data_IF_436467260460
#
_entry.id   IF_436467260460
#
_cell.length_a   1.000
_cell.length_b   1.000
_cell.length_c   1.000
_cell.angle_alpha   90.00
_cell.angle_beta   90.00
_cell.angle_gamma   90.00
#
_symmetry.space_group_name_H-M   'P 1'
#
loop_
_entity.id
_entity.type
_entity.pdbx_description
1 polymer ?
#
# COMPACT_ATOMS: atom_id res chain seq x y z
N UNK A 1 -10.50 -50.72 39.21
CA UNK A 1 -9.26 -49.59 38.31
C UNK A 1 -10.24 -49.02 37.43
N UNK A 2 -11.77 -48.43 37.54
CA UNK A 2 -11.88 -47.78 36.39
C UNK A 2 -11.99 -46.03 36.87
N UNK A 3 -11.58 -45.41 38.26
CA UNK A 3 -11.29 -44.06 38.87
C UNK A 3 -10.33 -43.98 38.06
N UNK A 4 -9.04 -44.78 37.78
CA UNK A 4 -7.52 -44.29 37.35
C UNK A 4 -7.78 -43.78 35.62
N UNK A 5 -8.37 -44.45 34.75
CA UNK A 5 -8.84 -43.91 33.30
C UNK A 5 -9.18 -42.82 33.23
N UNK A 6 -10.64 -42.19 34.34
CA UNK A 6 -11.31 -41.34 34.23
C UNK A 6 -10.46 -39.91 34.54
N UNK A 7 -9.19 -40.15 35.29
CA UNK A 7 -8.51 -39.30 36.16
C UNK A 7 -7.67 -38.53 34.61
N UNK A 8 -6.91 -39.82 33.82
CA UNK A 8 -5.90 -39.46 32.39
C UNK A 8 -7.20 -38.83 31.36
N UNK A 9 -8.21 -39.12 31.25
CA UNK A 9 -9.33 -38.62 30.18
C UNK A 9 -9.26 -36.62 30.44
N UNK A 10 -9.86 -36.88 32.07
CA UNK A 10 -9.94 -35.47 32.60
C UNK A 10 -8.75 -34.52 32.44
N UNK A 11 -7.95 -35.27 32.32
CA UNK A 11 -6.75 -34.65 32.59
C UNK A 11 -6.40 -34.03 30.75
N UNK A 12 -5.85 -35.15 30.32
CA UNK A 12 -6.44 -34.95 28.52
C UNK A 12 -6.89 -33.57 28.00
N UNK A 13 -8.61 -34.06 28.68
CA UNK A 13 -9.59 -32.94 28.29
C UNK A 13 -9.13 -31.74 28.59
N UNK A 14 -8.43 -31.20 29.87
CA UNK A 14 -8.25 -29.96 30.40
C UNK A 14 -7.12 -29.46 29.59
N UNK A 15 -5.78 -30.14 29.93
CA UNK A 15 -4.72 -29.75 28.81
C UNK A 15 -5.07 -29.37 27.28
N UNK A 16 -6.05 -30.37 26.37
CA UNK A 16 -6.89 -30.07 25.22
C UNK A 16 -7.22 -28.73 25.08
N UNK A 17 -8.56 -28.33 26.28
CA UNK A 17 -8.67 -27.04 26.24
C UNK A 17 -8.14 -25.92 26.01
N UNK A 18 -6.90 -25.97 27.10
CA UNK A 18 -5.92 -24.93 27.28
C UNK A 18 -5.33 -24.46 26.37
N UNK A 19 -4.98 -25.96 25.54
CA UNK A 19 -4.29 -26.15 24.09
C UNK A 19 -4.67 -25.31 22.92
N UNK A 20 -6.60 -25.16 23.08
CA UNK A 20 -7.00 -25.19 21.91
C UNK A 20 -6.92 -23.48 22.46
N UNK A 21 -7.57 -22.86 23.04
CA UNK A 21 -7.55 -21.91 23.74
C UNK A 21 -6.21 -21.04 23.08
N UNK A 22 -5.21 -21.12 23.46
CA UNK A 22 -4.03 -20.86 23.66
C UNK A 22 -3.79 -20.50 22.08
N UNK A 23 -4.20 -21.55 21.29
CA UNK A 23 -3.43 -21.44 20.01
C UNK A 23 -4.93 -20.64 19.25
N UNK A 24 -5.77 -20.57 19.53
CA UNK A 24 -6.71 -19.37 19.15
C UNK A 24 -6.51 -17.93 19.77
N UNK A 25 -6.77 -18.07 20.57
CA UNK A 25 -5.86 -16.68 20.99
C UNK A 25 -4.30 -15.88 20.04
N UNK A 26 -3.30 -16.96 19.87
CA UNK A 26 -2.67 -16.56 19.18
C UNK A 26 -2.84 -16.34 18.19
N UNK A 27 -3.69 -17.39 17.37
CA UNK A 27 -4.04 -17.14 15.57
C UNK A 27 -4.85 -15.65 15.58
N UNK A 28 -5.53 -15.21 16.66
CA UNK A 28 -6.67 -14.05 16.69
C UNK A 28 -5.33 -12.63 16.62
N UNK A 29 -4.16 -13.40 17.42
CA UNK A 29 -3.49 -11.77 17.79
C UNK A 29 -2.89 -11.63 16.31
N UNK A 30 -2.24 -13.10 15.97
CA UNK A 30 -1.32 -12.43 14.51
C UNK A 30 -2.48 -12.07 13.18
N UNK A 31 -3.81 -12.52 13.42
CA UNK A 31 -4.66 -12.09 12.16
C UNK A 31 -5.31 -10.39 12.32
N UNK A 32 -4.88 -9.81 13.73
CA UNK A 32 -4.97 -8.17 14.00
C UNK A 32 -4.40 -7.69 14.08
N UNK A 33 -2.56 -8.25 14.16
CA UNK A 33 -1.29 -7.73 13.77
C UNK A 33 -1.23 -7.23 11.87
N UNK A 34 -1.64 -8.29 11.36
CA UNK A 34 -1.71 -8.47 10.14
C UNK A 34 -3.17 -7.73 9.68
N UNK A 35 -4.02 -7.46 10.19
CA UNK A 35 -5.07 -6.30 9.60
C UNK A 35 -3.93 -4.92 9.82
N UNK A 36 -3.70 -4.29 11.05
CA UNK A 36 -3.26 -3.54 11.23
C UNK A 36 -2.36 -2.96 10.82
N UNK A 37 -1.38 -4.01 10.08
CA UNK A 37 -0.46 -3.45 9.21
C UNK A 37 -0.73 -3.43 7.83
N UNK A 38 -2.07 -4.05 7.28
CA UNK A 38 -2.54 -4.01 6.29
C UNK A 38 -3.10 -2.29 6.09
N UNK A 39 -3.60 -1.95 7.40
CA UNK A 39 -4.12 -0.69 7.41
C UNK A 39 -3.03 0.59 7.48
N UNK A 40 -2.42 0.08 7.95
CA UNK A 40 -1.14 1.55 8.02
C UNK A 40 -0.04 1.10 6.36
N UNK A 41 -0.27 0.18 5.44
CA UNK A 41 0.64 0.46 4.34
C UNK A 41 -0.70 1.17 3.49
N UNK A 42 -2.20 0.43 3.97
CA UNK A 42 -3.06 1.79 2.85
C UNK A 42 -3.26 3.36 3.31
N UNK A 43 -2.76 3.30 4.48
CA UNK A 43 -2.49 4.69 5.11
C UNK A 43 -1.24 5.83 4.34
N UNK A 44 -0.40 4.91 3.89
CA UNK A 44 0.89 4.91 4.03
C UNK A 44 0.70 5.36 1.58
N UNK A 45 0.35 4.50 1.84
CA UNK A 45 0.16 4.67 0.00
C UNK A 45 -1.53 5.75 -0.59
N UNK A 46 -2.06 5.77 0.55
CA UNK A 46 -3.19 6.89 0.19
C UNK A 46 -2.19 8.28 -0.17
N UNK A 47 -1.39 8.51 1.38
CA UNK A 47 -1.11 9.99 1.18
C UNK A 47 -0.14 10.23 0.20
N UNK A 48 0.84 8.66 -0.51
CA UNK A 48 1.31 9.09 -1.18
C UNK A 48 0.75 9.37 -2.64
N UNK A 49 -0.64 8.76 -2.80
CA UNK A 49 -1.36 8.80 -4.44
C UNK A 49 -1.68 10.29 -3.82
N UNK A 50 -2.42 10.97 -2.96
CA UNK A 50 -2.48 12.14 -2.76
C UNK A 50 -1.42 13.13 -3.56
N UNK A 51 -0.30 13.28 -2.44
CA UNK A 51 0.84 13.99 -2.93
C UNK A 51 0.83 14.21 -4.37
N UNK A 52 1.03 12.91 -4.99
CA UNK A 52 1.20 12.85 -6.34
C UNK A 52 -0.03 13.51 -7.28
N UNK A 53 -1.28 13.64 -6.80
CA UNK A 53 -2.04 13.85 -7.49
C UNK A 53 -2.30 15.59 -7.43
N UNK A 54 -1.90 16.05 -5.99
CA UNK A 54 -1.53 17.68 -5.81
C UNK A 54 -0.34 17.93 -7.03
N UNK A 55 0.99 17.33 -6.87
CA UNK A 55 1.95 17.51 -7.67
C UNK A 55 1.57 18.35 -9.47
N UNK A 56 0.51 17.51 -9.95
CA UNK A 56 0.08 16.89 -11.19
C UNK A 56 -0.66 18.56 -10.92
N UNK A 57 -1.57 18.75 -10.28
CA UNK A 57 -2.61 20.17 -10.05
C UNK A 57 -1.61 21.16 -10.23
N UNK A 58 -0.26 20.95 -9.21
CA UNK A 58 0.09 22.39 -9.15
C UNK A 58 1.39 22.32 -8.81
N UNK A 59 2.08 23.33 -8.94
CA UNK A 59 3.93 24.03 -8.91
C UNK A 59 4.70 24.72 -7.72
N UNK A 60 3.82 24.35 -6.60
CA UNK A 60 4.30 25.11 -5.17
C UNK A 60 5.36 24.05 -4.63
N UNK A 61 6.41 24.88 -4.00
CA UNK A 61 7.01 24.05 -3.20
C UNK A 61 6.93 23.60 -2.17
N UNK A 62 5.94 23.58 -1.42
CA UNK A 62 5.19 23.05 -0.62
C UNK A 62 4.73 21.79 -1.05
N UNK A 63 3.91 21.53 -2.22
CA UNK A 63 3.94 20.15 -3.00
C UNK A 63 4.58 19.32 -2.73
N UNK A 64 5.92 19.13 -3.13
CA UNK A 64 7.00 19.05 -3.53
C UNK A 64 8.09 18.28 -2.06
N UNK A 65 7.49 19.46 -1.16
CA UNK A 65 8.33 19.00 0.52
C UNK A 65 6.94 17.92 0.98
N UNK A 66 5.85 18.18 0.60
CA UNK A 66 4.86 16.48 0.81
C UNK A 66 4.87 15.65 0.30
N UNK A 67 5.52 15.31 -1.14
CA UNK A 67 5.50 14.24 -1.53
C UNK A 67 6.50 13.32 -1.22
N UNK A 68 7.87 14.61 -0.94
CA UNK A 68 9.30 14.35 -0.11
C UNK A 68 9.00 13.78 1.11
N UNK A 69 7.98 13.59 2.32
CA UNK A 69 7.71 13.32 3.04
C UNK A 69 7.08 11.99 3.13
N UNK A 70 5.53 11.84 2.13
CA UNK A 70 5.30 10.93 2.06
C UNK A 70 6.25 9.76 0.91
N UNK A 71 7.26 9.93 0.54
CA UNK A 71 8.08 8.61 -0.04
C UNK A 71 8.92 8.31 0.88
N UNK A 72 9.77 9.31 1.44
CA UNK A 72 10.23 9.14 2.95
C UNK A 72 9.81 7.98 4.08
N UNK A 73 8.99 8.36 4.60
CA UNK A 73 7.59 7.55 5.67
C UNK A 73 7.46 5.81 4.67
N UNK A 74 7.27 6.05 3.39
CA UNK A 74 6.81 4.83 2.53
C UNK A 74 8.32 3.35 1.97
N UNK A 75 9.66 4.49 2.15
CA UNK A 75 10.29 3.74 2.15
C UNK A 75 10.80 2.74 3.27
N UNK A 76 10.12 2.96 4.68
CA UNK A 76 10.23 1.95 5.69
C UNK A 76 9.04 0.50 5.57
N UNK A 77 8.48 1.07 4.73
CA UNK A 77 7.08 -0.57 4.41
C UNK A 77 6.97 -0.51 3.51
N UNK A 78 6.90 -0.37 2.48
CA UNK A 78 6.80 -0.78 0.90
C UNK A 78 7.77 -2.04 0.30
N UNK A 79 7.17 -2.42 -0.77
CA UNK A 79 8.41 -3.89 -1.02
C UNK A 79 9.32 -2.49 -1.61
N UNK A 80 10.32 -3.36 -2.33
CA UNK A 80 11.99 -2.94 -3.30
C UNK A 80 10.80 -2.66 -4.43
N UNK A 81 10.16 -3.22 -5.33
CA UNK A 81 10.02 -3.17 -6.28
C UNK A 81 8.71 -1.56 -6.67
N UNK A 82 7.96 -1.22 -5.10
CA UNK A 82 7.35 -0.20 -5.52
C UNK A 82 8.49 1.19 -5.13
N UNK A 83 8.81 0.91 -4.03
CA UNK A 83 10.13 1.95 -4.49
C UNK A 83 10.98 2.41 -5.30
N UNK A 84 11.35 0.94 -6.29
CA UNK A 84 12.26 1.58 -7.68
C UNK A 84 11.56 2.35 -8.55
N UNK A 85 9.93 1.87 -8.82
CA UNK A 85 8.87 2.52 -9.82
C UNK A 85 8.86 3.74 -9.69
N UNK A 86 8.77 3.91 -7.94
CA UNK A 86 8.30 5.51 -7.50
C UNK A 86 9.50 6.36 -8.07
N UNK A 87 10.84 5.65 -7.60
CA UNK A 87 12.12 6.48 -7.99
C UNK A 87 11.92 6.84 -9.57
N UNK A 88 11.93 5.42 -10.59
CA UNK A 88 11.51 6.14 -12.01
C UNK A 88 10.80 7.07 -12.23
N UNK A 89 9.74 7.12 -11.99
CA UNK A 89 8.68 8.30 -11.90
C UNK A 89 9.19 9.59 -11.49
N UNK A 90 9.76 9.66 -10.29
CA UNK A 90 10.84 10.90 -9.93
C UNK A 90 11.69 11.56 -10.96
N UNK A 91 12.51 10.55 -11.34
CA UNK A 91 13.79 10.77 -12.24
C UNK A 91 13.25 11.02 -13.77
N UNK A 92 12.68 10.12 -14.18
CA UNK A 92 11.58 10.39 -15.64
C UNK A 92 10.98 11.74 -15.24
N UNK A 93 10.31 12.17 -14.03
CA UNK A 93 9.62 13.57 -14.48
C UNK A 93 10.45 14.66 -14.23
N UNK A 94 11.85 14.62 -13.21
CA UNK A 94 12.38 15.37 -13.64
C UNK A 94 13.17 15.87 -14.67
N UNK A 95 13.63 14.96 -15.70
CA UNK A 95 14.27 14.93 -16.71
C UNK A 95 13.15 15.08 -17.63
N UNK A 96 12.20 15.42 -17.61
CA UNK A 96 10.73 15.77 -18.50
C UNK A 96 9.93 17.22 -18.11
N UNK A 97 10.36 17.98 -17.08
CA UNK A 97 9.79 18.94 -16.65
C UNK A 97 9.34 20.08 -17.44
N UNK A 98 9.90 20.24 -18.85
CA UNK A 98 9.89 21.26 -19.86
C UNK A 98 8.68 20.70 -20.64
N UNK A 99 8.49 19.58 -20.93
CA UNK A 99 7.55 18.52 -22.03
C UNK A 99 5.82 18.52 -21.21
N UNK A 100 5.74 19.17 -19.93
CA UNK A 100 4.36 18.79 -19.49
C UNK A 100 3.20 18.37 -20.66
N UNK A 101 3.26 19.08 -21.83
CA UNK A 101 1.98 19.07 -22.39
C UNK A 101 1.87 18.29 -23.26
N UNK A 102 2.80 17.61 -23.81
CA UNK A 102 2.90 16.75 -24.98
C UNK A 102 1.63 15.47 -24.70
N UNK A 103 1.30 14.76 -25.53
CA UNK A 103 0.65 13.50 -25.59
C UNK A 103 1.73 12.28 -25.19
N UNK A 104 2.68 12.64 -25.98
CA UNK A 104 3.91 11.72 -25.83
C UNK A 104 4.02 11.28 -24.39
N UNK A 105 4.23 12.56 -23.44
CA UNK A 105 4.35 13.11 -21.82
C UNK A 105 3.61 12.27 -20.82
N UNK A 106 1.90 12.51 -21.57
CA UNK A 106 0.57 12.00 -20.98
C UNK A 106 0.61 10.52 -21.18
N UNK A 107 1.20 10.01 -22.22
CA UNK A 107 1.16 8.30 -22.18
C UNK A 107 1.71 7.78 -21.94
N UNK A 108 3.49 8.72 -21.43
CA UNK A 108 4.63 7.55 -20.27
C UNK A 108 4.14 8.02 -19.01
N UNK A 109 3.84 9.15 -18.97
CA UNK A 109 3.17 9.45 -17.35
C UNK A 109 2.06 8.43 -17.11
N UNK A 110 0.77 7.74 -17.93
CA UNK A 110 0.14 6.91 -17.42
C UNK A 110 0.57 5.51 -17.49
N UNK A 111 1.56 5.53 -17.69
CA UNK A 111 2.42 3.94 -18.07
C UNK A 111 3.07 3.72 -17.29
N UNK A 112 3.83 4.89 -16.29
CA UNK A 112 4.82 4.50 -15.28
C UNK A 112 3.50 4.63 -14.16
N UNK A 113 2.59 5.69 -13.92
CA UNK A 113 1.30 5.23 -12.74
C UNK A 113 0.88 4.30 -12.86
N UNK A 114 0.85 3.18 -14.43
CA UNK A 114 0.00 2.26 -14.53
C UNK A 114 1.02 1.31 -13.40
N UNK A 115 2.61 1.04 -13.79
CA UNK A 115 3.16 0.35 -13.53
C UNK A 115 3.48 -0.08 -11.70
N UNK A 116 3.46 1.65 -11.15
CA UNK A 116 3.58 1.79 -10.16
C UNK A 116 2.80 1.07 -9.06
N UNK A 117 0.87 1.34 -9.36
CA UNK A 117 0.08 0.64 -8.88
C UNK A 117 -0.21 -0.74 -8.96
N UNK A 118 0.32 -1.03 -10.51
CA UNK A 118 0.20 -2.61 -10.34
C UNK A 118 1.34 -2.86 -9.39
N UNK A 119 2.69 -2.45 -9.09
CA UNK A 119 3.49 -2.73 -7.75
C UNK A 119 2.79 -2.52 -6.83
N UNK A 120 1.92 -1.65 -6.35
CA UNK A 120 1.40 -1.28 -5.06
C UNK A 120 0.24 -2.56 -4.40
N UNK A 121 -0.92 -2.96 -5.80
CA UNK A 121 -1.35 -3.79 -5.54
C UNK A 121 -1.07 -5.04 -5.61
N UNK A 122 0.10 -5.29 -5.96
CA UNK A 122 0.84 -6.32 -5.28
C UNK A 122 1.79 -6.37 -3.96
N UNK A 123 2.42 -5.79 -3.78
CA UNK A 123 2.37 -5.07 -2.31
C UNK A 123 0.86 -5.58 -1.37
N UNK A 124 -0.22 -5.21 -1.48
CA UNK A 124 -1.29 -5.18 -0.69
C UNK A 124 -2.13 -6.91 -1.46
N UNK A 125 -1.73 -7.79 -2.43
CA UNK A 125 -1.59 -9.06 -2.48
C UNK A 125 -3.93 -8.75 -2.98
N UNK A 126 -3.57 -7.73 -3.79
CA UNK A 126 -4.89 -7.49 -4.70
C UNK A 126 -4.54 -8.25 -5.98
N UNK A 127 -5.52 -9.07 -6.35
CA UNK A 127 -5.41 -9.61 -7.61
C UNK A 127 -5.52 -8.18 -9.26
N UNK A 128 -4.49 -8.50 -9.83
CA UNK A 128 -4.95 -7.63 -10.77
C UNK A 128 -4.42 -7.83 -12.44
N UNK A 129 -5.06 -8.63 -13.05
CA UNK A 129 -5.18 -9.26 -14.39
C UNK A 129 -6.03 -8.21 -15.08
N UNK A 130 -5.32 -7.25 -15.73
CA UNK A 130 -5.58 -5.89 -16.64
C UNK A 130 -6.04 -4.45 -15.79
N UNK A 131 -5.07 -4.23 -14.97
CA UNK A 131 -5.21 -2.76 -14.49
C UNK A 131 -4.39 -2.04 -15.61
N UNK A 132 -5.36 -0.49 -15.46
CA UNK A 132 -5.18 0.55 -15.86
C UNK A 132 -5.24 1.86 -15.39
N UNK A 133 -4.52 2.63 -15.17
CA UNK A 133 -4.47 4.24 -14.64
C UNK A 133 -4.49 5.14 -15.51
N UNK A 134 -5.42 6.00 -15.08
CA UNK A 134 -4.89 7.47 -15.81
C UNK A 134 -5.72 8.29 -14.78
N UNK A 135 -4.19 9.43 -14.51
CA UNK A 135 -4.40 10.84 -13.96
C UNK A 135 -5.90 11.51 -14.62
N UNK A 136 -7.37 11.58 -13.80
CA UNK A 136 -8.20 12.50 -14.34
C UNK A 136 -7.33 14.32 -13.95
N UNK A 137 -7.12 14.61 -14.87
CA UNK A 137 -7.05 15.97 -14.41
C UNK A 137 -8.13 17.32 -14.67
N UNK A 138 -9.11 17.20 -13.90
CA UNK A 138 -10.25 18.00 -13.64
C UNK A 138 -9.97 19.39 -14.33
N UNK A 139 -10.36 19.71 -15.13
CA UNK A 139 -9.95 21.45 -15.99
C UNK A 139 -11.38 21.75 -15.05
N UNK A 140 -10.93 22.54 -13.77
CA UNK A 140 -11.09 23.61 -13.28
C UNK A 140 -11.44 24.71 -13.96
N UNK A 141 -12.23 25.34 -14.78
CA UNK A 141 -12.88 26.18 -15.64
C UNK A 141 -12.78 27.58 -14.76
N UNK A 142 -11.75 28.32 -14.67
CA UNK A 142 -11.76 29.73 -14.05
C UNK A 142 -13.32 30.21 -14.19
N UNK A 143 -14.46 29.86 -13.49
CA UNK A 143 -15.50 31.16 -13.82
C UNK A 143 -15.01 32.64 -13.54
N UNK A 144 -14.92 32.77 -14.87
CA UNK A 144 -14.93 34.46 -14.52
C UNK A 144 -15.87 34.96 -14.04
#
# INVERSE_FOLDING_TARGET
MENSNDLWINLITIFGSLLVVALSYWFTNLQKRQAEWRELKIKHYDALLSAISDLVHTKNEDDFSEMGKAFNSLSLVAKPDVINTLIDFVDWRKDNDHNLLTKEFEEKQNEILTRLLLCVRKDLHIKSDNFRYKLIRVHLKKIK
#
